data_IF_044725816862
#
_entry.id   IF_044725816862
#
_cell.length_a   1.000
_cell.length_b   1.000
_cell.length_c   1.000
_cell.angle_alpha   90.00
_cell.angle_beta   90.00
_cell.angle_gamma   90.00
#
_symmetry.space_group_name_H-M   'P 1'
#
loop_
_entity.id
_entity.type
_entity.pdbx_description
1 polymer ?
#
# COMPACT_ATOMS: atom_id res chain seq x y z
N UNK A 1 21.48 5.00 56.54
CA UNK A 1 21.31 5.52 55.55
C UNK A 1 19.95 5.88 55.13
N UNK A 2 19.81 6.99 54.77
CA UNK A 2 18.31 7.19 54.20
C UNK A 2 17.78 6.78 53.17
N UNK A 3 16.38 6.18 53.02
CA UNK A 3 15.95 5.31 51.76
C UNK A 3 15.54 6.05 50.55
N UNK A 4 15.30 7.62 50.76
CA UNK A 4 15.49 8.17 49.46
C UNK A 4 16.54 8.51 48.76
N UNK A 5 17.57 8.37 49.18
CA UNK A 5 18.60 8.21 47.96
C UNK A 5 18.99 7.14 47.51
N UNK A 6 18.53 6.03 48.10
CA UNK A 6 18.61 4.82 47.37
C UNK A 6 17.33 4.62 45.88
N UNK A 7 16.49 5.41 45.84
CA UNK A 7 15.55 5.46 45.10
C UNK A 7 16.15 6.12 43.87
N UNK A 8 16.66 7.18 44.57
CA UNK A 8 17.08 8.10 43.49
C UNK A 8 18.80 7.90 42.81
N UNK A 9 19.46 7.18 43.42
CA UNK A 9 20.54 5.86 42.74
C UNK A 9 20.35 5.03 41.96
N UNK A 10 19.13 4.53 41.72
CA UNK A 10 18.68 3.38 41.42
C UNK A 10 18.25 3.66 39.79
N UNK A 11 19.08 3.34 39.05
CA UNK A 11 18.62 3.93 37.27
C UNK A 11 17.87 3.43 37.22
N UNK A 12 16.77 3.60 36.78
CA UNK A 12 15.84 2.54 35.64
C UNK A 12 16.12 1.09 35.69
N UNK A 13 15.82 0.58 36.30
CA UNK A 13 16.16 -1.21 35.86
C UNK A 13 16.08 -1.49 34.15
N UNK A 14 17.07 -2.38 33.55
CA UNK A 14 16.92 -2.28 32.51
C UNK A 14 15.72 -3.22 31.88
N UNK A 15 14.90 -4.05 32.89
CA UNK A 15 13.62 -4.21 32.37
C UNK A 15 12.65 -2.93 32.00
N UNK A 16 12.73 -2.43 33.25
CA UNK A 16 11.55 -1.01 32.90
C UNK A 16 11.91 -0.56 31.62
N UNK A 17 13.25 0.04 31.02
CA UNK A 17 13.17 0.47 29.94
C UNK A 17 13.01 -0.36 29.09
N UNK A 18 13.56 -1.88 29.14
CA UNK A 18 13.04 -2.45 28.11
C UNK A 18 11.48 -2.60 27.35
N UNK A 19 10.72 -2.81 28.44
CA UNK A 19 9.51 -2.80 28.62
C UNK A 19 8.67 -1.45 27.62
N UNK A 20 9.18 -0.15 28.23
CA UNK A 20 8.58 1.09 27.18
C UNK A 20 9.03 1.13 25.84
N UNK A 21 10.03 0.77 25.43
CA UNK A 21 10.76 0.29 24.41
C UNK A 21 9.97 -0.51 23.47
N UNK A 22 9.49 -2.15 24.13
CA UNK A 22 9.12 -3.34 23.36
C UNK A 22 7.29 -2.69 23.06
N UNK A 23 7.11 -1.64 23.98
CA UNK A 23 5.45 -0.87 23.37
C UNK A 23 5.42 -0.12 22.64
N UNK A 24 6.30 0.28 22.03
CA UNK A 24 6.26 1.78 21.74
C UNK A 24 7.26 1.39 20.02
N UNK A 25 7.92 0.24 19.80
CA UNK A 25 8.49 -0.10 18.40
C UNK A 25 7.48 -0.50 17.76
N UNK A 26 6.54 -1.73 17.99
CA UNK A 26 5.44 -2.03 16.96
C UNK A 26 4.47 -1.07 16.64
N UNK A 27 3.98 -0.07 17.50
CA UNK A 27 3.30 0.59 16.14
C UNK A 27 4.20 1.91 15.37
N UNK A 28 5.64 2.25 15.62
CA UNK A 28 6.19 2.81 14.99
C UNK A 28 6.68 2.05 13.96
N UNK A 29 7.03 0.87 14.06
CA UNK A 29 7.29 0.09 12.57
C UNK A 29 6.11 -0.03 11.75
N UNK A 30 4.68 -0.19 12.12
CA UNK A 30 3.72 -0.11 11.40
C UNK A 30 3.52 1.27 10.61
N UNK A 31 3.40 2.25 11.37
CA UNK A 31 3.72 4.02 10.45
C UNK A 31 5.01 3.41 9.45
N UNK A 32 5.78 3.07 9.41
CA UNK A 32 6.92 3.12 8.35
C UNK A 32 6.20 2.06 7.74
N UNK A 33 6.21 0.76 7.53
CA UNK A 33 5.14 -0.31 7.10
C UNK A 33 4.15 0.82 5.99
N UNK A 34 3.27 1.52 6.66
CA UNK A 34 1.82 1.79 5.75
C UNK A 34 2.50 3.47 5.26
N UNK A 35 3.86 4.14 5.66
CA UNK A 35 4.54 4.98 4.84
C UNK A 35 5.20 4.84 3.35
N UNK A 36 5.69 3.31 3.43
CA UNK A 36 6.94 2.57 2.20
C UNK A 36 5.31 2.09 0.96
N UNK A 37 4.42 1.45 1.96
CA UNK A 37 3.12 0.85 1.08
C UNK A 37 2.16 2.25 0.24
N UNK A 38 2.59 3.29 1.15
CA UNK A 38 1.63 4.59 0.26
C UNK A 38 2.56 5.42 -1.20
N UNK A 39 3.58 5.50 -0.71
CA UNK A 39 4.32 5.70 -1.34
C UNK A 39 4.70 4.44 -2.69
N UNK A 40 4.76 3.39 -2.40
CA UNK A 40 4.27 2.20 -3.75
C UNK A 40 3.30 2.39 -4.47
N UNK A 41 1.94 2.34 -3.85
CA UNK A 41 0.86 2.73 -4.62
C UNK A 41 0.66 4.37 -5.21
N UNK A 42 1.61 5.02 -4.73
CA UNK A 42 1.72 6.49 -5.50
C UNK A 42 2.07 5.83 -6.52
N UNK A 43 3.07 5.36 -6.82
CA UNK A 43 4.23 5.11 -7.63
C UNK A 43 3.72 4.95 -9.05
N UNK A 44 2.73 3.57 -8.33
CA UNK A 44 1.98 3.07 -9.63
C UNK A 44 0.35 4.03 -10.15
N UNK A 45 0.27 4.75 -9.24
CA UNK A 45 -0.89 5.31 -9.64
C UNK A 45 -0.05 6.36 -10.93
N UNK A 46 0.38 7.41 -10.45
CA UNK A 46 1.54 8.14 -11.36
C UNK A 46 2.05 7.20 -12.67
N UNK A 47 2.22 5.82 -12.70
CA UNK A 47 2.22 5.56 -13.69
C UNK A 47 1.08 4.89 -15.09
N UNK A 48 0.18 4.75 -14.18
CA UNK A 48 -1.20 4.41 -14.26
C UNK A 48 -1.55 6.30 -15.13
N UNK A 49 -1.48 6.76 -14.81
CA UNK A 49 -1.94 8.23 -14.76
C UNK A 49 -0.68 8.84 -16.30
N UNK A 50 -0.03 8.67 -16.08
CA UNK A 50 1.19 8.91 -17.11
C UNK A 50 0.75 8.49 -18.31
N UNK A 51 0.65 6.72 -18.58
CA UNK A 51 0.16 6.06 -19.39
C UNK A 51 -1.03 6.61 -20.31
N UNK A 52 -2.41 7.42 -19.56
CA UNK A 52 -3.29 8.02 -19.65
C UNK A 52 -3.47 9.04 -20.45
N UNK A 53 -2.13 9.95 -19.71
CA UNK A 53 -1.46 11.14 -20.54
C UNK A 53 -1.04 10.98 -21.98
N UNK A 54 -0.13 9.62 -22.26
CA UNK A 54 0.44 9.59 -23.49
C UNK A 54 -0.84 8.96 -24.51
N UNK A 55 -1.86 8.15 -23.81
CA UNK A 55 -2.61 7.68 -25.11
C UNK A 55 -3.50 9.60 -25.38
N UNK A 56 -3.38 10.20 -24.63
CA UNK A 56 -4.39 11.44 -24.98
C UNK A 56 -3.47 12.42 -25.34
N UNK A 57 -2.46 12.52 -26.00
CA UNK A 57 -1.82 13.51 -26.23
C UNK A 57 -1.13 12.87 -27.81
N UNK A 58 -1.66 11.63 -28.46
CA UNK A 58 -1.64 11.55 -29.71
C UNK A 58 -3.01 12.10 -30.67
N UNK A 59 -1.63 12.63 -31.90
CA UNK A 59 -3.30 13.45 -32.89
C UNK A 59 -4.45 12.75 -33.47
N UNK A 60 -5.61 13.23 -33.48
CA UNK A 60 -6.58 12.22 -33.63
C UNK A 60 -7.16 11.84 -35.51
N UNK A 61 -5.94 11.58 -36.29
CA UNK A 61 -6.00 11.24 -37.41
C UNK A 61 -5.72 9.69 -37.95
N UNK A 62 -5.30 9.25 -36.63
CA UNK A 62 -4.84 7.32 -37.49
C UNK A 62 -6.05 7.21 -37.34
N UNK A 63 -6.63 6.25 -37.99
CA UNK A 63 -7.37 5.50 -37.47
C UNK A 63 -7.12 3.98 -37.12
N UNK A 64 -5.95 3.52 -36.80
CA UNK A 64 -5.45 2.69 -36.10
C UNK A 64 -5.57 2.81 -35.07
N UNK A 65 -5.79 4.16 -34.06
CA UNK A 65 -5.91 4.06 -32.59
C UNK A 65 -7.44 4.20 -32.01
N UNK A 66 -8.64 3.43 -32.94
CA UNK A 66 -9.92 3.71 -32.10
C UNK A 66 -9.18 2.37 -31.28
N UNK A 67 -8.78 1.20 -31.80
CA UNK A 67 -8.66 0.03 -29.96
C UNK A 67 -7.43 0.86 -29.32
N UNK A 68 -6.45 1.40 -29.49
CA UNK A 68 -5.97 2.16 -28.46
C UNK A 68 -6.69 3.11 -27.58
N UNK A 69 -7.88 3.69 -27.92
CA UNK A 69 -8.43 4.44 -26.88
C UNK A 69 -9.86 3.26 -26.35
N UNK A 70 -10.02 2.46 -27.11
CA UNK A 70 -10.61 1.25 -26.57
C UNK A 70 -10.53 1.11 -24.93
N UNK A 71 -8.72 0.89 -24.50
CA UNK A 71 -8.25 0.87 -23.49
C UNK A 71 -8.20 1.99 -22.31
N UNK A 72 -8.14 3.06 -22.87
CA UNK A 72 -8.96 4.46 -21.53
C UNK A 72 -10.07 3.90 -20.44
N UNK A 73 -10.80 3.38 -20.94
CA UNK A 73 -11.59 3.31 -19.38
C UNK A 73 -11.35 1.84 -18.42
N UNK A 74 -10.45 1.21 -19.48
CA UNK A 74 -9.37 -0.19 -18.78
C UNK A 74 -8.28 0.61 -17.10
N UNK A 75 -7.87 1.84 -18.08
CA UNK A 75 -6.88 2.03 -17.53
C UNK A 75 -7.29 3.39 -15.99
N UNK A 76 -8.87 3.60 -16.21
CA UNK A 76 -9.85 4.58 -15.44
C UNK A 76 -10.02 3.28 -14.39
N UNK A 77 -10.34 2.42 -14.85
CA UNK A 77 -10.32 1.29 -13.54
C UNK A 77 -9.67 0.79 -12.95
N UNK A 78 -8.51 0.47 -13.43
CA UNK A 78 -7.07 0.59 -12.47
C UNK A 78 -6.87 1.75 -11.68
N UNK A 79 -6.57 3.01 -12.15
CA UNK A 79 -6.52 3.95 -11.27
C UNK A 79 -7.17 4.13 -9.98
N UNK A 80 -8.81 4.16 -10.52
CA UNK A 80 -9.91 3.79 -8.93
C UNK A 80 -9.87 2.55 -8.46
N UNK A 81 -8.60 1.46 -8.22
CA UNK A 81 -8.18 0.34 -7.55
C UNK A 81 -7.60 0.61 -6.77
N UNK A 82 -6.27 1.08 -7.22
CA UNK A 82 -4.97 1.87 -7.08
C UNK A 82 -5.80 3.26 -6.24
N UNK A 83 -6.42 4.11 -6.34
CA UNK A 83 -6.75 4.96 -5.29
C UNK A 83 -7.85 4.90 -4.06
N UNK A 84 -8.52 3.75 -4.16
CA UNK A 84 -9.16 2.87 -3.25
C UNK A 84 -8.08 2.13 -2.07
N UNK A 85 -6.98 1.59 -2.72
CA UNK A 85 -6.04 0.94 -1.56
C UNK A 85 -5.30 2.03 -1.30
N UNK A 86 -4.80 2.93 -1.57
CA UNK A 86 -4.03 4.36 -1.16
C UNK A 86 -5.11 4.82 -0.10
N UNK A 87 -6.40 5.55 0.12
CA UNK A 87 -7.48 5.43 0.79
C UNK A 87 -7.39 4.66 2.21
N UNK A 88 -7.37 3.32 2.01
CA UNK A 88 -7.60 2.37 3.40
C UNK A 88 -6.45 2.61 3.80
N UNK A 89 -4.99 2.64 3.19
CA UNK A 89 -3.60 2.48 3.85
C UNK A 89 -3.04 4.16 4.38
N UNK A 90 -4.26 5.21 3.52
CA UNK A 90 -4.01 6.76 4.73
C UNK A 90 -4.79 6.38 6.06
N UNK A 91 -6.02 5.97 5.61
CA UNK A 91 -6.56 5.31 7.31
C UNK A 91 -6.02 4.47 8.03
N UNK A 92 -5.32 3.60 7.49
CA UNK A 92 -4.92 2.83 8.36
C UNK A 92 -3.36 3.46 8.74
N UNK A 93 -2.97 4.38 8.35
CA UNK A 93 -1.69 5.24 8.89
C UNK A 93 -2.21 6.22 10.04
N UNK A 94 -3.25 6.75 9.84
CA UNK A 94 -4.21 8.08 10.63
C UNK A 94 -4.50 6.92 11.87
N UNK A 95 -4.88 6.01 11.85
CA UNK A 95 -5.07 5.01 12.98
C UNK A 95 -3.68 4.52 13.40
N UNK A 96 -2.77 4.40 12.97
CA UNK A 96 -1.59 3.92 13.40
C UNK A 96 -0.90 4.99 14.16
N UNK A 97 -1.13 6.21 13.95
CA UNK A 97 -0.91 7.57 14.70
C UNK A 97 -1.49 7.11 15.84
N UNK A 98 -2.36 7.46 15.91
CA UNK A 98 -3.51 7.60 17.04
C UNK A 98 -3.39 6.29 18.38
N UNK A 99 -3.08 5.38 17.53
CA UNK A 99 -2.22 4.74 18.46
C UNK A 99 -0.90 4.72 19.36
N UNK A 100 -0.10 5.85 18.55
CA UNK A 100 0.94 5.73 19.31
C UNK A 100 0.83 6.88 20.05
N UNK A 101 -0.20 7.88 19.49
CA UNK A 101 -0.49 9.20 20.61
C UNK A 101 -1.38 8.59 22.02
N UNK A 102 -2.02 7.55 21.60
CA UNK A 102 -2.36 6.46 22.86
C UNK A 102 -1.45 5.84 23.69
N UNK A 103 -0.96 5.18 22.97
CA UNK A 103 0.50 4.68 24.09
C UNK A 103 1.43 5.52 24.85
N UNK A 104 1.55 6.63 24.41
CA UNK A 104 2.21 7.83 25.11
C UNK A 104 2.12 8.24 26.33
N UNK A 105 0.13 8.35 26.12
CA UNK A 105 -0.72 8.72 27.27
C UNK A 105 -1.23 7.84 28.17
N UNK A 106 -1.55 6.65 27.62
CA UNK A 106 -1.61 5.45 28.51
C UNK A 106 -0.12 5.23 29.32
N UNK A 107 1.03 5.24 28.67
CA UNK A 107 2.85 5.38 29.95
C UNK A 107 2.82 6.87 30.66
N UNK A 108 2.18 7.76 30.24
CA UNK A 108 2.23 9.42 30.99
C UNK A 108 1.28 8.90 32.40
N UNK A 109 -0.21 7.91 32.11
CA UNK A 109 -0.89 8.26 33.22
C UNK A 109 -0.69 6.76 33.87
N UNK A 110 0.36 6.35 33.43
CA UNK A 110 0.72 4.94 34.44
C UNK A 110 -0.58 3.63 34.48
N UNK A 111 -1.83 4.12 33.76
CA UNK A 111 -2.40 3.05 33.46
C UNK A 111 -1.66 2.30 32.52
N UNK A 112 -1.80 0.88 32.72
CA UNK A 112 -1.80 0.01 31.25
C UNK A 112 -3.21 -0.04 30.36
N UNK A 113 -3.59 0.51 29.70
CA UNK A 113 -4.67 -0.08 29.05
C UNK A 113 -4.72 -0.65 27.69
N UNK A 114 -3.92 -1.95 28.03
CA UNK A 114 -3.78 -2.70 27.21
C UNK A 114 -4.79 -3.39 25.71
N UNK A 115 -6.12 -3.44 26.55
CA UNK A 115 -6.72 -3.65 25.47
C UNK A 115 -7.30 -2.35 24.44
N UNK A 116 -7.31 -1.06 24.94
CA UNK A 116 -7.38 0.25 23.99
C UNK A 116 -6.70 0.24 22.52
N UNK A 117 -5.13 -0.06 23.00
CA UNK A 117 -4.04 0.04 22.52
C UNK A 117 -3.88 -1.59 21.19
N UNK A 118 -4.38 -2.46 21.84
CA UNK A 118 -4.99 -3.73 20.97
C UNK A 118 -5.72 -3.35 20.17
N UNK A 119 -6.55 -2.91 20.53
CA UNK A 119 -8.07 -2.81 19.53
C UNK A 119 -7.38 -1.91 18.20
N UNK A 120 -7.10 -0.52 18.65
CA UNK A 120 -6.39 0.28 17.94
C UNK A 120 -5.59 -0.49 16.63
N UNK A 121 -4.35 -1.08 17.12
CA UNK A 121 -3.97 -1.74 16.48
C UNK A 121 -4.36 -3.23 15.43
N UNK A 122 -4.89 -3.22 15.71
CA UNK A 122 -5.48 -4.76 14.91
C UNK A 122 -6.69 -3.96 13.74
N UNK A 123 -7.13 -2.70 14.48
CA UNK A 123 -8.14 -1.77 13.39
C UNK A 123 -7.31 -1.30 12.52
N UNK A 124 -5.80 -0.58 12.69
CA UNK A 124 -4.84 -0.58 11.48
C UNK A 124 -4.71 -1.14 10.59
N UNK A 125 -3.87 -2.67 11.60
CA UNK A 125 -3.75 -3.79 10.46
C UNK A 125 -4.87 -4.07 9.38
N UNK A 126 -6.20 -4.16 9.67
CA UNK A 126 -7.33 -4.68 9.19
C UNK A 126 -7.33 -3.96 8.28
N UNK A 127 -7.16 -2.40 8.45
CA UNK A 127 -6.85 -1.39 7.00
C UNK A 127 -5.86 -1.66 6.41
N UNK A 128 -4.70 -2.02 6.86
CA UNK A 128 -3.50 -2.32 6.07
C UNK A 128 -3.68 -3.33 5.01
N UNK A 129 -4.05 -4.62 5.57
CA UNK A 129 -4.83 -5.79 5.34
C UNK A 129 -5.73 -5.47 3.98
N UNK A 130 -6.84 -4.54 4.03
CA UNK A 130 -7.90 -4.73 3.00
C UNK A 130 -7.13 -3.43 1.54
N UNK A 131 -6.02 -2.87 2.16
CA UNK A 131 -5.55 -2.10 1.29
C UNK A 131 -4.74 -3.03 0.40
N UNK A 132 -4.01 -3.67 0.99
CA UNK A 132 -2.90 -4.81 0.37
C UNK A 132 -3.91 -5.28 -0.32
N UNK A 133 -4.85 -6.57 -0.31
CA UNK A 133 -5.69 -6.83 -0.95
C UNK A 133 -6.47 -6.39 -2.39
N UNK A 134 -6.86 -5.15 -1.94
CA UNK A 134 -7.24 -4.54 -2.96
C UNK A 134 -6.17 -4.07 -3.82
N UNK A 135 -5.18 -3.85 -3.63
CA UNK A 135 -3.51 -3.53 -4.49
C UNK A 135 -3.13 -5.35 -5.16
N UNK A 136 -3.76 -6.37 -4.31
CA UNK A 136 -4.08 -7.75 -5.16
C UNK A 136 -4.42 -7.92 -6.25
N UNK A 137 -5.66 -7.32 -6.20
CA UNK A 137 -6.85 -7.48 -6.96
C UNK A 137 -5.95 -6.78 -8.08
N UNK A 138 -5.81 -5.43 -7.88
CA UNK A 138 -5.24 -4.64 -9.09
C UNK A 138 -4.13 -5.22 -9.41
N UNK A 139 -3.16 -6.06 -8.98
CA UNK A 139 -2.06 -6.15 -10.05
C UNK A 139 -2.69 -7.70 -10.78
N UNK A 140 -3.44 -8.46 -10.03
CA UNK A 140 -4.10 -9.81 -10.71
C UNK A 140 -4.27 -9.23 -12.49
N UNK A 141 -5.42 -8.02 -11.92
CA UNK A 141 -6.02 -7.71 -13.10
C UNK A 141 -5.20 -6.80 -14.21
N UNK A 142 -4.13 -6.67 -13.92
CA UNK A 142 -2.92 -5.64 -15.08
C UNK A 142 -2.26 -7.24 -15.52
N UNK A 143 -2.07 -8.31 -14.89
CA UNK A 143 -1.47 -9.53 -15.46
C UNK A 143 -2.26 -10.27 -16.37
N UNK A 144 -3.15 -10.46 -16.09
CA UNK A 144 -4.05 -11.18 -16.63
C UNK A 144 -4.33 -10.59 -17.97
N UNK A 145 -4.03 -9.62 -18.23
CA UNK A 145 -4.56 -8.63 -19.54
C UNK A 145 -3.12 -8.64 -20.14
N UNK A 146 -1.96 -8.62 -19.69
CA UNK A 146 -1.07 -8.85 -20.79
C UNK A 146 -1.19 -10.03 -21.29
N UNK A 147 -1.52 -11.71 -20.57
CA UNK A 147 -1.85 -12.52 -21.43
C UNK A 147 -2.36 -13.16 -22.37
N UNK A 148 -3.78 -12.35 -21.97
CA UNK A 148 -4.64 -12.37 -23.21
C UNK A 148 -3.80 -11.65 -24.67
N UNK A 149 -3.04 -10.59 -24.34
CA UNK A 149 -2.52 -9.73 -25.37
C UNK A 149 -1.48 -10.60 -26.60
N UNK A 150 -0.76 -11.49 -25.43
CA UNK A 150 0.00 -11.93 -25.79
C UNK A 150 -0.34 -13.29 -26.98
N UNK A 151 -1.53 -13.98 -26.60
CA UNK A 151 -2.23 -14.74 -26.94
C UNK A 151 -2.75 -14.36 -28.43
N UNK A 152 -3.68 -13.31 -28.44
CA UNK A 152 -4.49 -12.53 -30.01
C UNK A 152 -2.88 -12.23 -30.67
N UNK A 153 -1.85 -11.79 -30.11
CA UNK A 153 -0.21 -11.53 -31.25
C UNK A 153 0.05 -12.75 -31.78
N UNK A 154 -0.15 -13.47 -30.68
CA UNK A 154 0.67 -15.29 -31.25
C UNK A 154 -0.45 -15.95 -32.43
N UNK A 155 -1.60 -15.46 -32.39
CA UNK A 155 -3.31 -15.56 -32.82
C UNK A 155 -2.91 -15.31 -34.25
N UNK A 156 -2.25 -14.22 -34.84
CA UNK A 156 -2.33 -13.75 -36.01
C UNK A 156 -1.57 -13.94 -36.79
N UNK A 157 -0.29 -15.32 -36.73
CA UNK A 157 0.43 -15.94 -37.26
C UNK A 157 -0.24 -17.42 -38.11
N UNK A 158 -1.03 -17.27 -38.38
CA UNK A 158 -1.80 -18.82 -39.85
C UNK A 158 -0.95 -18.76 -41.12
N UNK A 159 0.71 -18.77 -40.37
CA UNK A 159 1.26 -20.07 -41.52
C UNK A 159 1.37 -18.80 -42.82
N UNK A 160 2.59 -18.18 -42.27
CA UNK A 160 2.84 -17.51 -43.72
C UNK A 160 3.93 -19.01 -44.48
N UNK A 161 2.97 -19.76 -45.22
CA UNK A 161 3.26 -20.94 -45.90
C UNK A 161 3.16 -20.35 -47.20
N UNK A 162 3.47 -19.20 -47.83
CA UNK A 162 3.09 -18.99 -48.92
C UNK A 162 3.75 -20.09 -50.25
N UNK A 163 2.73 -20.83 -51.28
CA UNK A 163 3.75 -22.03 -52.03
C UNK A 163 3.82 -21.19 -53.32
N UNK A 164 3.70 -19.49 -53.07
CA UNK A 164 3.89 -19.21 -54.43
C UNK A 164 5.63 -18.62 -54.72
N UNK A 165 6.71 -19.01 -54.04
CA UNK A 165 7.98 -18.64 -53.97
C UNK A 165 8.48 -20.16 -54.37
N UNK A 166 8.14 -21.35 -54.65
CA UNK A 166 8.70 -22.53 -55.70
C UNK A 166 8.14 -22.46 -56.85
#
# INVERSE_FOLDING_TARGET
>A
MNPVLSDLLNAPSPDQVSQVISHSIAPSFLLGAVAGFVSLLSSRLNGILDRIRDLNTLPENEHAMSHLRADLPRLRRRARLVNRAIFYAVISGVVATLLVIFSFISAFFGRQHVLGAGFLFLVALSLLAAALIILAVEVRIALNEFDEFDHHAVGLDPGSSDPRLR
#
